data_IF_708267209597
#
_entry.id   IF_708267209597
#
_cell.length_a   1.000
_cell.length_b   1.000
_cell.length_c   1.000
_cell.angle_alpha   90.00
_cell.angle_beta   90.00
_cell.angle_gamma   90.00
#
_symmetry.space_group_name_H-M   'P 1'
#
loop_
_entity.id
_entity.type
_entity.pdbx_description
1 polymer ?
#
# COMPACT_ATOMS: atom_id res chain seq x y z
N UNK A 1 -0.21 11.38 15.13
CA UNK A 1 -1.19 10.44 15.10
C UNK A 1 -0.28 8.92 14.52
N UNK A 2 -0.57 9.09 12.85
CA UNK A 2 0.34 8.21 12.45
C UNK A 2 1.60 7.58 12.86
N UNK A 3 2.30 7.42 13.07
CA UNK A 3 3.98 7.14 13.35
C UNK A 3 4.27 5.76 13.64
N UNK A 4 5.48 6.03 12.72
CA UNK A 4 5.87 4.36 12.30
C UNK A 4 6.48 4.18 14.06
N UNK A 5 5.83 2.71 14.16
CA UNK A 5 6.37 2.16 15.63
C UNK A 5 6.99 0.95 15.76
N UNK A 6 7.25 0.78 14.21
CA UNK A 6 8.32 -0.78 14.21
C UNK A 6 9.43 -0.30 14.07
N UNK A 7 10.52 -1.33 14.28
CA UNK A 7 12.00 -0.97 13.67
C UNK A 7 12.42 -1.14 12.50
N UNK A 8 12.56 0.04 12.01
CA UNK A 8 13.00 -0.02 10.85
C UNK A 8 14.58 -0.34 10.34
N UNK A 9 14.43 -1.28 9.35
CA UNK A 9 16.25 -1.97 9.20
C UNK A 9 16.56 -1.20 7.90
N UNK A 10 17.93 -1.40 7.39
CA UNK A 10 18.41 -0.42 6.58
C UNK A 10 17.62 -0.71 4.95
N UNK A 11 17.13 -2.42 4.87
CA UNK A 11 16.60 -2.65 3.60
C UNK A 11 15.48 -2.22 3.29
N UNK A 12 14.28 -1.93 4.51
CA UNK A 12 13.03 -1.07 4.25
C UNK A 12 13.79 -0.02 4.17
N UNK A 13 14.13 0.88 4.50
CA UNK A 13 14.63 2.61 3.63
C UNK A 13 15.23 2.42 2.50
N UNK A 14 15.79 1.53 1.59
CA UNK A 14 16.09 1.33 0.71
C UNK A 14 15.20 1.06 0.02
N UNK A 15 14.20 0.36 0.02
CA UNK A 15 12.89 0.03 -0.54
C UNK A 15 11.76 1.78 -0.60
N UNK A 16 11.98 2.35 0.64
CA UNK A 16 11.14 3.26 0.31
C UNK A 16 11.49 4.21 -0.31
N UNK A 17 12.96 4.33 -0.15
CA UNK A 17 13.93 5.66 -0.75
C UNK A 17 13.82 5.22 -2.49
N UNK A 18 13.76 4.10 -2.93
CA UNK A 18 13.68 3.90 -4.15
C UNK A 18 12.21 4.09 -4.89
N UNK A 19 11.29 3.73 -4.16
CA UNK A 19 9.81 4.12 -4.56
C UNK A 19 9.66 5.59 -4.64
N UNK A 20 10.37 6.37 -3.65
CA UNK A 20 9.84 7.83 -3.77
C UNK A 20 10.88 8.57 -5.03
N UNK A 21 12.25 8.42 -4.92
CA UNK A 21 13.25 9.12 -5.61
C UNK A 21 13.42 8.09 -7.16
N UNK A 22 13.40 7.10 -6.98
CA UNK A 22 13.51 5.89 -8.74
C UNK A 22 12.31 6.18 -8.70
N UNK A 23 11.19 5.88 -8.41
CA UNK A 23 9.45 5.56 -9.38
C UNK A 23 9.38 6.58 -9.04
N UNK A 24 9.69 7.54 -7.84
CA UNK A 24 8.29 8.93 -8.36
C UNK A 24 6.71 8.90 -7.58
N UNK A 25 7.34 7.57 -6.46
CA UNK A 25 5.85 7.03 -5.99
C UNK A 25 5.09 6.65 -6.76
N UNK A 26 5.55 5.99 -7.98
CA UNK A 26 4.23 5.42 -8.45
C UNK A 26 5.28 3.90 -9.12
N UNK A 27 5.12 2.50 -8.36
CA UNK A 27 5.38 1.60 -8.89
C UNK A 27 5.50 0.62 -8.01
N UNK A 28 6.21 -0.61 -8.82
CA UNK A 28 6.26 -1.95 -7.74
C UNK A 28 7.34 -2.19 -7.34
N UNK A 29 7.10 -2.95 -5.77
CA UNK A 29 8.64 -3.28 -5.01
C UNK A 29 8.57 -4.34 -5.05
N UNK A 30 9.77 -5.45 -5.09
CA UNK A 30 9.37 -6.28 -4.59
C UNK A 30 8.81 -7.20 -3.56
N UNK A 31 8.09 -8.57 -3.70
CA UNK A 31 7.49 -8.86 -2.16
C UNK A 31 8.99 -9.02 -1.44
N UNK A 32 8.73 -8.47 -0.16
CA UNK A 32 9.55 -9.03 1.00
C UNK A 32 8.94 -10.49 1.45
N UNK A 33 10.10 -11.20 2.65
CA UNK A 33 10.28 -12.15 2.82
C UNK A 33 8.41 -12.74 3.99
N UNK A 34 7.95 -11.55 4.20
CA UNK A 34 6.58 -11.71 4.83
C UNK A 34 5.91 -10.68 4.14
N UNK A 35 4.50 -10.80 4.70
CA UNK A 35 3.74 -9.71 4.23
C UNK A 35 3.79 -8.57 5.37
N UNK A 36 4.00 -9.20 6.79
CA UNK A 36 4.15 -7.84 8.01
C UNK A 36 5.37 -6.77 7.58
N UNK A 37 6.60 -7.63 6.45
CA UNK A 37 7.26 -6.57 5.97
C UNK A 37 7.05 -5.62 5.04
N UNK A 38 5.88 -6.19 4.17
CA UNK A 38 5.45 -5.39 3.20
C UNK A 38 4.53 -4.24 3.73
N UNK A 39 3.48 -5.10 4.62
CA UNK A 39 3.16 -3.80 5.76
C UNK A 39 3.87 -2.44 6.29
N UNK A 40 4.68 -2.81 7.14
CA UNK A 40 6.20 -2.18 7.52
C UNK A 40 6.79 -1.14 6.77
N UNK A 41 6.92 -1.30 5.01
CA UNK A 41 7.28 -0.95 3.84
C UNK A 41 6.00 0.60 3.47
N UNK A 42 4.86 -0.07 3.60
CA UNK A 42 4.04 0.51 3.51
C UNK A 42 3.44 1.74 4.13
N UNK A 43 3.54 1.12 5.53
CA UNK A 43 3.55 2.10 7.02
C UNK A 43 4.44 3.49 7.19
N UNK A 44 5.71 2.75 6.53
CA UNK A 44 6.56 3.89 6.51
C UNK A 44 6.38 5.15 5.43
N UNK A 45 5.96 4.28 4.15
CA UNK A 45 5.84 5.17 3.28
C UNK A 45 4.45 6.14 3.89
N UNK A 46 3.56 5.55 4.17
CA UNK A 46 2.19 6.33 4.59
C UNK A 46 2.56 7.48 5.79
N UNK A 47 3.37 7.27 7.03
CA UNK A 47 3.98 7.86 7.51
C UNK A 47 4.91 9.27 7.06
N UNK A 48 5.39 9.06 6.29
CA UNK A 48 6.15 10.34 5.44
C UNK A 48 5.24 11.12 4.76
N UNK A 49 4.50 10.23 3.72
CA UNK A 49 3.31 10.86 3.04
C UNK A 49 2.36 12.05 4.24
N UNK A 50 2.02 11.50 5.51
CA UNK A 50 1.48 12.18 6.27
C UNK A 50 1.96 13.10 6.66
N UNK A 51 3.70 12.82 7.31
CA UNK A 51 4.14 14.16 7.81
C UNK A 51 4.51 15.64 6.60
N UNK A 52 4.09 15.09 5.63
CA UNK A 52 4.47 15.98 4.14
C UNK A 52 3.38 16.49 3.62
N UNK A 53 2.04 15.58 4.03
CA UNK A 53 0.90 15.98 3.13
C UNK A 53 -0.55 16.03 4.71
N UNK A 54 -0.20 15.53 5.78
CA UNK A 54 -1.01 16.05 6.82
C UNK A 54 -2.51 15.00 6.36
N UNK A 55 -3.59 15.52 6.92
CA UNK A 55 -4.65 14.45 6.95
C UNK A 55 -5.31 14.28 5.53
N UNK A 56 -4.85 14.95 4.43
CA UNK A 56 -4.85 14.41 3.25
C UNK A 56 -4.60 13.42 2.60
N UNK A 57 -3.80 12.63 2.81
CA UNK A 57 -3.21 11.50 2.90
C UNK A 57 -4.54 10.52 3.05
N UNK A 58 -4.91 9.52 2.19
CA UNK A 58 -5.83 8.69 2.72
C UNK A 58 -5.44 7.35 1.43
N UNK A 59 -4.87 6.58 2.07
CA UNK A 59 -4.76 5.33 1.97
C UNK A 59 -5.29 4.08 1.56
N UNK A 60 -5.38 3.67 0.62
CA UNK A 60 -6.29 2.61 0.28
C UNK A 60 -5.68 1.47 -0.16
N UNK A 61 -6.31 0.26 0.36
CA UNK A 61 -5.56 -1.32 0.23
C UNK A 61 -6.76 -2.17 -0.36
N UNK A 62 -5.61 -2.16 -1.61
CA UNK A 62 -6.54 -3.59 -2.35
C UNK A 62 -5.51 -5.23 -1.83
N UNK A 63 -6.52 -6.04 -1.80
CA UNK A 63 -5.85 -7.27 -1.59
C UNK A 63 -6.78 -8.59 -1.99
N UNK A 64 -6.71 -9.78 -2.17
CA UNK A 64 -7.36 -11.09 -2.46
C UNK A 64 -8.32 -11.36 -1.90
N UNK A 65 -8.69 -10.99 -0.61
CA UNK A 65 -9.43 -11.67 0.54
C UNK A 65 -9.49 -11.20 1.80
N UNK A 66 -10.78 -11.48 2.58
CA UNK A 66 -11.25 -10.92 3.68
C UNK A 66 -9.57 -11.10 4.36
N UNK A 67 -8.87 -12.19 4.57
CA UNK A 67 -8.22 -12.51 5.42
C UNK A 67 -6.54 -11.51 5.40
N UNK A 68 -6.28 -11.16 3.83
CA UNK A 68 -5.46 -10.58 3.47
C UNK A 68 -5.99 -9.23 4.33
N UNK A 69 -6.91 -8.79 4.03
CA UNK A 69 -7.39 -7.50 4.37
C UNK A 69 -7.03 -7.17 5.93
N UNK A 70 -7.87 -8.55 6.63
CA UNK A 70 -7.14 -8.68 8.13
C UNK A 70 -6.08 -8.26 8.45
N UNK A 71 -5.26 -8.87 8.04
CA UNK A 71 -3.26 -9.00 7.71
C UNK A 71 -2.74 -7.37 8.00
N UNK A 72 -3.84 -7.08 6.90
CA UNK A 72 -3.33 -5.27 6.64
C UNK A 72 -4.10 -4.69 8.09
N UNK A 73 -5.03 -4.69 8.05
CA UNK A 73 -5.90 -3.70 9.49
C UNK A 73 -4.88 -3.65 10.34
N UNK A 74 -4.36 -4.98 10.80
CA UNK A 74 -3.50 -5.35 12.31
C UNK A 74 -2.23 -5.05 12.09
N UNK A 75 -1.60 -4.99 10.85
CA UNK A 75 -0.55 -4.87 10.94
C UNK A 75 -0.28 -2.97 10.56
N UNK A 76 -1.05 -2.56 9.81
CA UNK A 76 -1.17 -0.70 9.61
C UNK A 76 -1.45 -0.48 11.67
N UNK A 77 -2.06 -1.04 11.87
CA UNK A 77 -2.52 -0.54 13.64
C UNK A 77 -1.42 -0.95 14.50
N UNK A 78 -0.22 -1.87 14.18
CA UNK A 78 0.43 -1.97 15.04
C UNK A 78 1.78 -1.01 13.85
N UNK A 79 1.78 -1.50 13.08
CA UNK A 79 3.24 -0.30 12.38
C UNK A 79 2.80 1.36 12.54
N UNK A 80 1.83 1.67 12.74
CA UNK A 80 1.40 2.65 12.27
C UNK A 80 0.80 3.60 14.07
N UNK A 81 0.19 2.52 14.52
CA UNK A 81 -0.84 2.95 15.31
C UNK A 81 -2.52 3.80 15.51
N UNK A 82 -2.86 3.38 14.22
CA UNK A 82 -3.88 3.83 13.41
C UNK A 82 -5.32 3.21 14.09
N UNK A 83 -6.15 4.54 14.28
CA UNK A 83 -6.78 3.31 15.46
C UNK A 83 -7.73 3.06 14.72
N UNK A 84 -8.53 1.95 15.34
CA UNK A 84 -8.99 0.84 14.73
C UNK A 84 -10.78 1.94 14.07
N UNK A 85 -11.27 3.13 14.79
CA UNK A 85 -12.03 4.00 14.42
C UNK A 85 -11.41 4.25 12.87
N UNK A 86 -10.56 4.58 12.18
CA UNK A 86 -10.27 5.06 11.31
C UNK A 86 -10.05 4.09 10.10
N UNK A 87 -10.55 2.82 10.37
CA UNK A 87 -10.67 1.64 8.62
C UNK A 87 -12.08 1.90 8.55
N UNK A 88 -12.93 2.31 9.44
CA UNK A 88 -14.32 2.20 8.80
C UNK A 88 -15.10 4.39 8.65
N UNK A 89 -13.80 4.67 9.19
CA UNK A 89 -14.09 6.27 8.33
C UNK A 89 -14.04 7.18 7.32
N UNK A 90 -14.53 8.19 7.04
CA UNK A 90 -14.17 8.51 5.70
C UNK A 90 -12.81 9.68 6.04
N UNK A 91 -12.39 9.23 7.08
CA UNK A 91 -11.29 10.17 7.21
C UNK A 91 -9.56 9.15 7.48
N UNK A 92 -9.70 7.95 6.91
CA UNK A 92 -8.48 7.46 7.68
C UNK A 92 -8.50 6.16 5.82
N UNK A 93 -8.00 4.73 6.66
CA UNK A 93 -7.76 3.65 5.65
C UNK A 93 -8.67 3.33 5.10
N UNK A 94 -8.66 3.16 3.58
CA UNK A 94 -9.91 2.08 3.41
C UNK A 94 -9.41 1.25 2.39
N UNK A 95 -10.15 -0.28 3.07
CA UNK A 95 -9.71 -1.64 2.48
C UNK A 95 -10.98 -2.33 2.07
N UNK A 96 -10.20 -2.36 0.34
CA UNK A 96 -11.18 -3.06 -0.79
C UNK A 96 -10.51 -4.73 -1.10
N UNK A 97 -11.66 -5.10 -1.75
CA UNK A 97 -10.98 -6.59 -2.20
C UNK A 97 -11.33 -6.27 -3.95
N UNK A 98 -12.31 -5.36 -4.44
CA UNK A 98 -12.57 -4.51 -5.66
C UNK A 98 -11.95 -3.75 -6.01
N UNK A 99 -11.30 -3.54 -7.26
CA UNK A 99 -10.12 -2.71 -7.49
C UNK A 99 -10.92 -1.40 -8.21
N UNK A 100 -12.37 -1.80 -8.92
CA UNK A 100 -13.25 -0.35 -9.21
C UNK A 100 -13.72 -0.05 -8.28
N UNK A 101 -14.42 -0.55 -7.33
CA UNK A 101 -15.15 0.38 -6.25
C UNK A 101 -13.88 0.71 -5.52
N UNK A 102 -12.35 0.32 -5.32
CA UNK A 102 -10.94 1.22 -4.98
C UNK A 102 -11.09 2.55 -5.70
N UNK A 103 -11.04 2.51 -7.13
CA UNK A 103 -11.24 3.34 -8.25
C UNK A 103 -12.04 4.50 -7.64
N UNK A 104 -13.11 3.93 -7.84
CA UNK A 104 -13.94 5.22 -7.38
C UNK A 104 -13.81 5.84 -6.43
N UNK A 105 -13.63 5.39 -5.14
CA UNK A 105 -12.96 5.59 -3.78
C UNK A 105 -11.93 6.92 -4.07
N UNK A 106 -11.05 6.54 -4.67
CA UNK A 106 -9.77 7.54 -5.24
C UNK A 106 -10.31 8.86 -5.92
N UNK A 107 -11.13 8.51 -7.13
CA UNK A 107 -11.83 9.48 -8.03
C UNK A 107 -12.47 10.43 -6.73
N UNK A 108 -13.55 10.06 -6.10
CA UNK A 108 -14.01 10.78 -4.96
C UNK A 108 -12.96 11.91 -3.93
N UNK A 109 -12.01 10.66 -3.52
CA UNK A 109 -10.83 11.64 -2.87
C UNK A 109 -10.21 13.05 -3.42
N UNK A 110 -9.85 12.36 -4.78
CA UNK A 110 -9.19 13.41 -5.82
C UNK A 110 -10.04 15.16 -6.03
N UNK A 111 -11.11 14.41 -5.87
CA UNK A 111 -12.26 15.71 -6.28
C UNK A 111 -12.39 16.25 -4.91
N UNK A 112 -12.31 16.07 -4.21
CA UNK A 112 -12.06 16.52 -2.72
C UNK A 112 -11.33 16.96 -1.99
N UNK A 113 -9.81 17.01 -2.48
CA UNK A 113 -8.75 17.32 -2.56
C UNK A 113 -7.98 16.60 -1.93
N UNK A 114 -8.14 15.77 -1.48
CA UNK A 114 -7.63 14.53 -0.43
C UNK A 114 -6.09 14.11 -1.84
N UNK A 115 -5.29 13.20 -1.25
CA UNK A 115 -3.92 12.48 -1.88
C UNK A 115 -4.23 11.11 -1.56
N UNK A 116 -4.93 10.27 -2.20
CA UNK A 116 -4.51 8.69 -2.04
C UNK A 116 -3.60 8.42 -2.58
N UNK A 117 -3.26 7.04 -1.55
CA UNK A 117 -2.13 6.54 -1.67
C UNK A 117 -2.55 5.04 -1.95
N UNK A 118 -2.11 4.73 -3.01
CA UNK A 118 -2.96 3.13 -3.37
C UNK A 118 -2.00 1.93 -2.92
N UNK A 119 -2.38 1.16 -2.18
CA UNK A 119 -1.08 0.09 -1.77
C UNK A 119 -2.08 -1.08 -2.41
N UNK A 120 -1.38 -1.97 -3.15
CA UNK A 120 -1.78 -3.26 -4.02
C UNK A 120 -0.86 -4.13 -3.61
N UNK A 121 -1.37 -5.63 -2.63
CA UNK A 121 -0.98 -6.59 -2.00
C UNK A 121 -0.80 -7.54 -2.99
N UNK A 122 -0.05 -7.86 -3.75
CA UNK A 122 -0.08 -8.91 -4.37
C UNK A 122 -0.90 -9.87 -5.12
N UNK A 123 -1.72 -8.83 -5.68
CA UNK A 123 -2.60 -9.04 -6.59
C UNK A 123 -3.29 -8.91 -8.28
N UNK A 124 -2.56 -9.21 -8.43
CA UNK A 124 -1.81 -8.90 -10.22
C UNK A 124 -2.93 -8.83 -11.07
N UNK A 125 -4.22 -10.08 -10.96
CA UNK A 125 -4.95 -10.23 -11.43
C UNK A 125 -6.21 -9.34 -11.27
N UNK A 126 -5.99 -8.42 -10.20
CA UNK A 126 -6.67 -7.17 -9.85
C UNK A 126 -6.44 -5.76 -10.13
N UNK A 127 -5.03 -5.59 -10.61
CA UNK A 127 -4.29 -4.30 -11.55
C UNK A 127 -5.63 -4.11 -12.47
N UNK A 128 -6.05 -2.93 -12.32
CA UNK A 128 -6.37 -2.41 -13.76
C UNK A 128 -5.59 -1.00 -13.99
N UNK A 129 -5.77 -0.68 -15.15
CA UNK A 129 -5.03 0.85 -15.40
C UNK A 129 -5.55 1.75 -14.98
N UNK A 130 -7.27 1.74 -14.95
CA UNK A 130 -7.38 3.40 -13.83
C UNK A 130 -6.63 3.19 -12.99
N UNK A 131 -6.54 2.09 -12.05
CA UNK A 131 -5.67 2.44 -10.84
C UNK A 131 -4.83 3.48 -10.94
N UNK A 132 -4.07 3.04 -12.10
CA UNK A 132 -2.51 3.03 -12.13
C UNK A 132 -2.53 4.74 -12.56
N UNK A 133 -3.70 5.59 -13.36
CA UNK A 133 -3.70 7.03 -13.31
C UNK A 133 -3.21 7.74 -12.19
N UNK A 134 -3.70 7.53 -10.74
CA UNK A 134 -3.64 8.17 -9.83
C UNK A 134 -2.12 8.65 -9.53
N UNK A 135 -2.12 9.53 -8.67
CA UNK A 135 -0.36 10.02 -8.52
C UNK A 135 0.44 9.12 -7.98
N UNK A 136 -0.25 8.70 -6.45
CA UNK A 136 0.33 7.67 -5.96
C UNK A 136 0.21 5.93 -6.30
N UNK A 137 0.64 5.46 -5.99
CA UNK A 137 0.34 4.05 -5.92
C UNK A 137 1.84 3.21 -6.01
N UNK A 138 1.19 1.80 -5.09
CA UNK A 138 2.68 1.31 -4.46
C UNK A 138 1.64 -0.66 -4.62
N UNK A 139 2.30 -0.82 -5.45
CA UNK A 139 2.21 -2.56 -5.81
C UNK A 139 3.79 -3.21 -5.34
N UNK A 140 3.19 -4.42 -4.73
CA UNK A 140 3.79 -5.48 -3.59
C UNK A 140 4.20 -6.53 -5.05
N UNK A 141 5.16 -6.47 -5.93
CA UNK A 141 4.89 -7.95 -6.88
C UNK A 141 5.87 -9.14 -6.29
N UNK A 142 4.97 -10.13 -7.08
CA UNK A 142 5.18 -11.28 -6.86
C UNK A 142 7.15 -11.51 -6.69
N UNK A 143 7.51 -12.90 -5.91
CA UNK A 143 9.11 -12.73 -6.10
C UNK A 143 9.38 -13.80 -7.48
N UNK A 144 10.14 -13.14 -8.25
CA UNK A 144 10.55 -13.66 -9.63
C UNK A 144 10.86 -15.03 -9.59
N UNK A 145 11.68 -15.88 -8.38
CA UNK A 145 12.03 -17.11 -8.27
C UNK A 145 10.85 -17.80 -8.39
N UNK A 146 9.24 -17.13 -8.03
CA UNK A 146 8.43 -18.39 -7.90
C UNK A 146 7.73 -18.45 -9.06
N UNK A 147 7.51 -17.54 -10.07
CA UNK A 147 7.35 -18.02 -11.19
C UNK A 147 8.17 -18.64 -12.50
N UNK A 148 9.99 -18.02 -12.29
CA UNK A 148 10.46 -18.88 -12.94
C UNK A 148 11.06 -20.16 -12.55
N UNK A 149 10.12 -20.63 -11.01
CA UNK A 149 10.48 -22.00 -11.09
C UNK A 149 9.24 -22.94 -11.64
N UNK A 150 8.23 -22.56 -12.24
CA UNK A 150 7.23 -22.90 -12.90
C UNK A 150 7.34 -23.15 -14.11
N UNK A 151 8.50 -22.60 -14.73
CA UNK A 151 8.64 -22.26 -16.73
C UNK A 151 9.83 -22.62 -16.77
N UNK A 152 10.48 -23.03 -15.68
CA UNK A 152 11.95 -23.55 -16.42
C UNK A 152 11.83 -24.51 -16.77
N UNK A 153 11.68 -24.89 -17.18
CA UNK A 153 11.59 -25.49 -17.18
C UNK A 153 11.76 -25.42 -17.93
N UNK A 154 12.02 -25.14 -18.51
CA UNK A 154 12.42 -24.66 -19.82
C UNK A 154 12.99 -25.14 -20.03
#
# INVERSE_FOLDING_TARGET
PWRLRRTFEPIHAERVSNWFFSQGGRGALRTMSSRLQNILVASAIVSVLRDLYDTRVRPLILANSPELLGEWRRGLQDCLGIDRRDFSSDRGVALFEDSEILTQKADRLVKQAKLPIIVIDDTENKISLSMLQFPLWLAFAPEPNSQNSTDRFY
#
